data_IF_415568969486
#
_entry.id   IF_415568969486
#
_cell.length_a   1.000
_cell.length_b   1.000
_cell.length_c   1.000
_cell.angle_alpha   90.00
_cell.angle_beta   90.00
_cell.angle_gamma   90.00
#
_symmetry.space_group_name_H-M   'P 1'
#
loop_
_entity.id
_entity.type
_entity.pdbx_description
1 polymer ?
2 non-polymer ?
3 water ?
#
# COMPACT_ATOMS: atom_id res chain seq x y z
N UNK A 24 11.85 -28.50 -3.99
CA UNK A 24 10.99 -28.35 -5.18
C UNK A 24 9.60 -27.92 -4.79
N UNK A 25 8.87 -27.29 -5.71
CA UNK A 25 7.53 -26.77 -5.33
C UNK A 25 6.51 -27.90 -5.47
N UNK A 26 5.73 -28.10 -4.42
CA UNK A 26 4.66 -29.12 -4.48
C UNK A 26 3.53 -28.60 -5.36
N UNK A 27 2.60 -29.48 -5.72
CA UNK A 27 1.48 -29.10 -6.61
C UNK A 27 0.55 -28.20 -5.83
N UNK A 28 0.40 -28.44 -4.54
CA UNK A 28 -0.43 -27.56 -3.69
C UNK A 28 0.20 -26.16 -3.62
N UNK A 29 1.52 -26.08 -3.57
CA UNK A 29 2.23 -24.78 -3.53
C UNK A 29 2.08 -24.10 -4.89
N UNK A 30 2.19 -24.87 -5.97
CA UNK A 30 2.04 -24.30 -7.32
C UNK A 30 0.60 -23.83 -7.50
N UNK A 31 -0.36 -24.53 -6.91
CA UNK A 31 -1.77 -24.14 -7.03
C UNK A 31 -2.00 -22.88 -6.19
N UNK A 32 -1.38 -22.81 -5.02
CA UNK A 32 -1.49 -21.61 -4.16
C UNK A 32 -0.98 -20.38 -4.92
N UNK A 33 0.16 -20.51 -5.59
CA UNK A 33 0.72 -19.36 -6.27
C UNK A 33 -0.16 -18.94 -7.44
N UNK A 34 -0.66 -19.92 -8.19
CA UNK A 34 -1.51 -19.62 -9.34
C UNK A 34 -2.81 -18.95 -8.90
N UNK A 35 -3.41 -19.43 -7.81
CA UNK A 35 -4.62 -18.80 -7.29
C UNK A 35 -4.36 -17.35 -6.90
N UNK A 36 -3.22 -17.07 -6.27
CA UNK A 36 -2.87 -15.70 -5.92
C UNK A 36 -2.53 -14.87 -7.15
N UNK A 37 -1.81 -15.48 -8.10
CA UNK A 37 -1.42 -14.74 -9.31
C UNK A 37 -2.63 -14.41 -10.16
N UNK A 38 -3.60 -15.32 -10.24
CA UNK A 38 -4.83 -15.04 -10.99
C UNK A 38 -5.63 -13.94 -10.30
N UNK A 39 -5.74 -13.99 -8.98
CA UNK A 39 -6.42 -12.92 -8.25
C UNK A 39 -5.76 -11.58 -8.52
N UNK A 40 -4.43 -11.56 -8.61
CA UNK A 40 -3.72 -10.30 -8.80
C UNK A 40 -3.98 -9.71 -10.18
N UNK A 41 -3.91 -10.54 -11.23
CA UNK A 41 -4.08 -10.02 -12.58
C UNK A 41 -5.52 -9.55 -12.83
N UNK A 42 -6.50 -10.17 -12.15
CA UNK A 42 -7.89 -9.80 -12.36
C UNK A 42 -8.24 -8.49 -11.65
N UNK A 43 -7.54 -8.14 -10.58
CA UNK A 43 -7.94 -7.03 -9.72
C UNK A 43 -6.91 -5.91 -9.63
N UNK A 44 -5.77 -6.03 -10.29
CA UNK A 44 -4.75 -4.99 -10.27
C UNK A 44 -4.66 -4.41 -11.68
N UNK A 45 -5.21 -3.21 -11.85
CA UNK A 45 -5.09 -2.44 -13.10
C UNK A 45 -3.77 -1.68 -13.06
N UNK A 46 -2.71 -2.31 -13.57
CA UNK A 46 -1.38 -1.72 -13.48
C UNK A 46 -1.23 -0.44 -14.28
N UNK A 47 -2.18 -0.12 -15.16
CA UNK A 47 -2.18 1.13 -15.89
C UNK A 47 -3.14 2.15 -15.31
N UNK A 48 -3.87 1.79 -14.26
CA UNK A 48 -4.79 2.71 -13.58
C UNK A 48 -5.81 3.29 -14.54
N UNK A 49 -6.11 2.55 -15.63
CA UNK A 49 -6.93 3.09 -16.70
C UNK A 49 -8.34 3.41 -16.26
N UNK A 50 -8.83 2.82 -15.17
CA UNK A 50 -10.18 3.07 -14.69
C UNK A 50 -10.23 4.06 -13.55
N UNK A 51 -9.11 4.70 -13.21
CA UNK A 51 -9.09 5.77 -12.21
C UNK A 51 -9.45 7.07 -12.93
N UNK A 52 -10.72 7.44 -12.88
CA UNK A 52 -11.22 8.65 -13.50
C UNK A 52 -12.13 9.38 -12.53
N UNK A 53 -12.48 10.61 -12.89
CA UNK A 53 -13.38 11.46 -12.10
C UNK A 53 -12.85 11.68 -10.69
N UNK A 54 -11.53 11.83 -10.56
CA UNK A 54 -10.94 12.11 -9.26
C UNK A 54 -10.79 13.62 -9.06
N UNK A 55 -10.85 14.03 -7.80
CA UNK A 55 -10.68 15.44 -7.47
C UNK A 55 -9.21 15.85 -7.61
N UNK A 56 -8.99 17.14 -7.80
CA UNK A 56 -7.67 17.71 -8.01
C UNK A 56 -7.55 19.00 -7.21
N UNK A 57 -6.34 19.35 -6.76
CA UNK A 57 -6.16 20.60 -6.03
C UNK A 57 -6.54 21.81 -6.89
N UNK A 58 -7.09 22.83 -6.23
CA UNK A 58 -7.65 23.96 -6.95
C UNK A 58 -6.62 24.72 -7.76
N UNK A 59 -7.11 25.53 -8.69
CA UNK A 59 -6.26 26.27 -9.60
C UNK A 59 -5.87 27.63 -9.02
N UNK A 78 -5.64 22.08 20.78
CA UNK A 78 -5.87 22.70 19.46
C UNK A 78 -4.53 22.89 18.73
N UNK A 79 -3.60 23.62 19.34
CA UNK A 79 -2.45 24.13 18.56
C UNK A 79 -1.38 23.06 18.40
N UNK A 80 -1.26 22.15 19.38
CA UNK A 80 -0.21 21.08 19.28
C UNK A 80 -0.77 19.97 18.39
N UNK A 81 -2.09 19.81 18.41
CA UNK A 81 -2.82 19.06 17.37
C UNK A 81 -2.40 19.59 16.00
N UNK A 82 -2.55 20.90 15.81
CA UNK A 82 -2.20 21.51 14.50
C UNK A 82 -0.69 21.40 14.25
N UNK A 83 0.11 21.37 15.33
CA UNK A 83 1.58 21.33 15.17
C UNK A 83 2.01 19.96 14.66
N UNK A 84 1.47 18.90 15.26
CA UNK A 84 1.78 17.53 14.75
C UNK A 84 1.08 17.35 13.41
N UNK A 85 0.00 18.10 13.14
CA UNK A 85 -0.68 18.03 11.82
C UNK A 85 0.29 18.51 10.73
N UNK A 86 1.44 19.11 11.06
CA UNK A 86 2.47 19.45 10.03
C UNK A 86 2.98 18.15 9.40
N UNK A 87 2.59 16.98 9.91
CA UNK A 87 2.92 15.66 9.30
C UNK A 87 2.41 15.59 7.86
N UNK A 88 1.55 16.53 7.46
CA UNK A 88 1.05 16.58 6.07
C UNK A 88 2.21 16.80 5.09
N UNK A 89 3.46 16.83 5.56
CA UNK A 89 4.58 16.86 4.58
C UNK A 89 4.69 15.49 3.89
N UNK A 90 3.74 14.60 4.18
CA UNK A 90 3.48 13.39 3.37
C UNK A 90 2.67 13.75 2.12
N UNK A 91 2.29 15.02 2.00
CA UNK A 91 1.70 15.51 0.73
C UNK A 91 2.69 16.45 0.05
N UNK A 92 3.99 16.23 0.25
CA UNK A 92 5.01 16.89 -0.61
C UNK A 92 5.30 15.98 -1.81
N UNK A 93 4.29 15.79 -2.66
CA UNK A 93 4.44 15.05 -3.93
C UNK A 93 4.08 16.00 -5.07
N UNK A 94 4.82 15.89 -6.16
CA UNK A 94 4.47 16.59 -7.42
C UNK A 94 3.57 15.67 -8.21
N UNK A 95 2.70 16.25 -9.02
CA UNK A 95 1.70 15.47 -9.72
C UNK A 95 1.82 15.74 -11.22
N UNK A 96 1.80 14.69 -12.02
CA UNK A 96 1.77 14.81 -13.47
C UNK A 96 0.61 14.01 -14.02
N UNK A 97 -0.12 14.61 -14.97
CA UNK A 97 -1.18 13.93 -15.70
C UNK A 97 -0.88 14.03 -17.18
N UNK A 98 -0.65 12.89 -17.83
CA UNK A 98 -0.38 12.87 -19.27
C UNK A 98 -1.66 12.50 -20.01
N UNK A 99 -2.18 13.42 -20.81
CA UNK A 99 -3.38 13.13 -21.55
C UNK A 99 -3.13 12.24 -22.75
N UNK A 100 -4.20 11.56 -23.18
CA UNK A 100 -4.10 10.74 -24.39
C UNK A 100 -3.82 11.60 -25.62
N UNK A 101 -4.24 12.87 -25.60
CA UNK A 101 -3.95 13.77 -26.70
C UNK A 101 -2.47 14.12 -26.81
N UNK A 102 -1.70 13.88 -25.75
CA UNK A 102 -0.31 14.28 -25.68
C UNK A 102 -0.05 15.46 -24.77
N UNK A 103 -1.09 16.08 -24.23
CA UNK A 103 -0.91 17.20 -23.32
C UNK A 103 -0.50 16.71 -21.93
N UNK A 104 0.08 17.61 -21.15
CA UNK A 104 0.63 17.29 -19.84
C UNK A 104 0.22 18.39 -18.85
N UNK A 105 -0.37 17.98 -17.73
CA UNK A 105 -0.66 18.85 -16.60
C UNK A 105 0.31 18.52 -15.47
N UNK A 106 0.85 19.54 -14.82
CA UNK A 106 1.86 19.37 -13.78
C UNK A 106 1.52 20.23 -12.58
N UNK A 107 1.49 19.62 -11.40
CA UNK A 107 1.18 20.32 -10.17
C UNK A 107 2.39 20.27 -9.24
N UNK A 108 2.83 21.44 -8.80
CA UNK A 108 3.84 21.58 -7.75
C UNK A 108 3.15 22.05 -6.48
N UNK A 109 3.26 21.33 -5.37
CA UNK A 109 2.48 21.68 -4.17
C UNK A 109 3.00 22.94 -3.54
N UNK A 110 2.21 23.58 -2.66
CA UNK A 110 2.68 24.79 -1.98
C UNK A 110 3.68 24.49 -0.87
N UNK A 111 4.13 25.52 -0.17
CA UNK A 111 4.88 25.36 1.07
C UNK A 111 4.01 25.82 2.24
N UNK A 112 4.21 25.18 3.39
CA UNK A 112 3.41 25.50 4.57
C UNK A 112 3.57 26.97 4.95
N UNK A 113 2.50 27.75 4.80
CA UNK A 113 2.49 29.15 5.20
C UNK A 113 1.63 29.37 6.45
N UNK A 114 1.33 28.31 7.19
CA UNK A 114 0.51 28.41 8.39
C UNK A 114 -0.96 28.60 8.10
N UNK A 115 -1.52 27.71 7.29
CA UNK A 115 -2.91 27.83 6.86
C UNK A 115 -3.49 26.56 6.26
N UNK A 116 -4.61 26.71 5.55
CA UNK A 116 -5.34 25.57 5.00
C UNK A 116 -4.74 25.03 3.70
N UNK A 117 -3.72 25.70 3.15
CA UNK A 117 -3.13 25.28 1.89
C UNK A 117 -2.42 23.93 1.98
N UNK A 118 -2.16 23.44 3.20
CA UNK A 118 -1.52 22.12 3.36
C UNK A 118 -2.48 20.98 3.12
N UNK A 119 -3.78 21.24 3.03
CA UNK A 119 -4.79 20.22 2.75
C UNK A 119 -5.09 20.09 1.27
N UNK A 120 -4.43 20.86 0.39
CA UNK A 120 -4.87 20.97 -0.99
C UNK A 120 -4.82 19.63 -1.72
N UNK A 121 -3.89 18.75 -1.35
CA UNK A 121 -3.73 17.47 -2.03
C UNK A 121 -4.56 16.35 -1.40
N UNK A 122 -5.20 16.60 -0.25
CA UNK A 122 -5.87 15.52 0.47
C UNK A 122 -7.04 14.92 -0.31
N UNK A 123 -7.95 15.69 -0.91
CA UNK A 123 -9.06 15.05 -1.64
C UNK A 123 -8.60 14.15 -2.79
N UNK A 124 -7.58 14.56 -3.55
CA UNK A 124 -7.06 13.69 -4.60
C UNK A 124 -6.49 12.40 -4.02
N UNK A 125 -5.65 12.51 -2.99
CA UNK A 125 -5.01 11.33 -2.43
C UNK A 125 -6.05 10.38 -1.84
N UNK A 126 -7.13 10.92 -1.26
CA UNK A 126 -8.23 10.10 -0.79
C UNK A 126 -8.88 9.34 -1.94
N UNK A 127 -8.99 9.97 -3.11
CA UNK A 127 -9.62 9.29 -4.24
C UNK A 127 -8.71 8.19 -4.79
N UNK A 128 -7.38 8.37 -4.75
CA UNK A 128 -6.46 7.30 -5.22
C UNK A 128 -6.46 6.15 -4.21
N UNK A 129 -6.42 6.47 -2.94
CA UNK A 129 -6.43 5.43 -1.88
C UNK A 129 -7.69 4.59 -2.03
N UNK A 130 -8.82 5.23 -2.30
CA UNK A 130 -10.12 4.53 -2.45
C UNK A 130 -10.06 3.63 -3.67
N UNK A 131 -9.59 4.16 -4.80
CA UNK A 131 -9.42 3.31 -5.98
C UNK A 131 -8.53 2.11 -5.66
N UNK A 132 -7.42 2.35 -4.96
CA UNK A 132 -6.51 1.27 -4.59
C UNK A 132 -7.17 0.31 -3.61
N UNK A 133 -7.86 0.85 -2.59
CA UNK A 133 -8.57 0.01 -1.63
C UNK A 133 -9.57 -0.91 -2.33
N UNK A 134 -10.32 -0.38 -3.30
CA UNK A 134 -11.27 -1.21 -4.02
C UNK A 134 -10.56 -2.36 -4.74
N UNK A 135 -9.39 -2.10 -5.31
CA UNK A 135 -8.63 -3.17 -5.93
C UNK A 135 -8.18 -4.21 -4.93
N UNK A 136 -7.76 -3.77 -3.74
CA UNK A 136 -7.33 -4.69 -2.70
C UNK A 136 -8.50 -5.56 -2.24
N UNK A 137 -9.69 -4.97 -2.11
CA UNK A 137 -10.85 -5.72 -1.65
C UNK A 137 -11.25 -6.77 -2.69
N UNK A 138 -11.27 -6.38 -3.97
CA UNK A 138 -11.57 -7.34 -5.03
C UNK A 138 -10.55 -8.47 -5.05
N UNK A 139 -9.28 -8.15 -4.78
CA UNK A 139 -8.24 -9.16 -4.71
C UNK A 139 -8.57 -10.22 -3.67
N UNK A 140 -8.91 -9.79 -2.46
CA UNK A 140 -9.21 -10.74 -1.38
C UNK A 140 -10.43 -11.59 -1.73
N UNK A 141 -11.45 -10.98 -2.33
CA UNK A 141 -12.70 -11.69 -2.60
C UNK A 141 -12.56 -12.74 -3.70
N UNK A 142 -11.55 -12.62 -4.57
CA UNK A 142 -11.32 -13.64 -5.59
C UNK A 142 -10.53 -14.82 -5.05
N UNK A 143 -9.89 -14.69 -3.88
CA UNK A 143 -9.10 -15.78 -3.32
C UNK A 143 -10.02 -16.76 -2.61
N UNK A 144 -9.91 -18.04 -2.96
CA UNK A 144 -10.75 -19.06 -2.34
C UNK A 144 -10.51 -19.14 -0.84
N UNK A 145 -9.25 -19.09 -0.41
CA UNK A 145 -8.95 -19.16 1.02
C UNK A 145 -9.62 -18.04 1.79
N UNK A 146 -9.71 -16.85 1.18
CA UNK A 146 -10.36 -15.73 1.85
C UNK A 146 -11.88 -15.85 1.80
N UNK A 147 -12.42 -16.30 0.66
CA UNK A 147 -13.87 -16.40 0.52
C UNK A 147 -14.47 -17.37 1.53
N UNK A 148 -13.72 -18.42 1.90
CA UNK A 148 -14.23 -19.45 2.80
C UNK A 148 -14.20 -19.04 4.26
N UNK A 149 -13.61 -17.89 4.59
CA UNK A 149 -13.58 -17.43 5.97
C UNK A 149 -14.92 -16.81 6.35
N UNK A 150 -15.25 -16.80 7.64
CA UNK A 150 -16.46 -16.09 8.07
C UNK A 150 -16.41 -14.62 7.66
N UNK A 151 -17.59 -14.08 7.33
CA UNK A 151 -17.67 -12.72 6.81
C UNK A 151 -17.12 -11.72 7.82
N UNK A 152 -17.34 -11.97 9.13
CA UNK A 152 -16.79 -11.09 10.14
C UNK A 152 -15.27 -11.10 10.13
N UNK A 153 -14.65 -12.24 9.85
CA UNK A 153 -13.20 -12.31 9.78
C UNK A 153 -12.67 -11.69 8.49
N UNK A 154 -13.41 -11.83 7.39
CA UNK A 154 -13.06 -11.15 6.15
C UNK A 154 -12.95 -9.65 6.37
N UNK A 155 -13.95 -9.07 7.03
CA UNK A 155 -13.94 -7.64 7.32
C UNK A 155 -12.80 -7.29 8.25
N UNK A 156 -12.55 -8.12 9.26
CA UNK A 156 -11.48 -7.83 10.20
C UNK A 156 -10.10 -7.89 9.54
N UNK A 157 -9.92 -8.86 8.64
CA UNK A 157 -8.63 -8.97 7.94
C UNK A 157 -8.45 -7.82 6.96
N UNK A 158 -9.51 -7.45 6.24
CA UNK A 158 -9.43 -6.33 5.30
C UNK A 158 -9.14 -5.03 6.03
N UNK A 159 -9.86 -4.76 7.12
CA UNK A 159 -9.60 -3.56 7.91
C UNK A 159 -8.17 -3.53 8.44
N UNK A 160 -7.61 -4.70 8.74
CA UNK A 160 -6.28 -4.74 9.32
C UNK A 160 -5.15 -4.61 8.32
N UNK A 161 -5.38 -5.00 7.06
CA UNK A 161 -4.29 -5.13 6.10
C UNK A 161 -4.42 -4.28 4.84
N UNK A 162 -5.58 -3.67 4.60
CA UNK A 162 -5.82 -2.96 3.34
C UNK A 162 -4.70 -1.98 3.01
N UNK A 163 -4.27 -1.19 3.99
CA UNK A 163 -3.18 -0.24 3.78
C UNK A 163 -1.89 -0.96 3.39
N UNK A 164 -1.58 -2.07 4.07
CA UNK A 164 -0.35 -2.79 3.77
C UNK A 164 -0.36 -3.36 2.35
N UNK A 165 -1.48 -3.95 1.94
CA UNK A 165 -1.57 -4.45 0.57
C UNK A 165 -1.51 -3.33 -0.46
N UNK A 166 -2.03 -2.15 -0.13
CA UNK A 166 -1.93 -1.02 -1.06
C UNK A 166 -0.48 -0.62 -1.28
N UNK A 167 0.29 -0.55 -0.19
CA UNK A 167 1.70 -0.18 -0.31
C UNK A 167 2.49 -1.21 -1.08
N UNK A 168 2.19 -2.49 -0.87
CA UNK A 168 2.86 -3.55 -1.63
C UNK A 168 2.59 -3.40 -3.12
N UNK A 169 1.35 -3.07 -3.50
CA UNK A 169 1.04 -2.84 -4.89
C UNK A 169 1.72 -1.57 -5.41
N UNK A 170 1.74 -0.52 -4.59
CA UNK A 170 2.39 0.73 -5.00
C UNK A 170 3.90 0.56 -5.20
N UNK A 171 4.52 -0.36 -4.46
CA UNK A 171 5.95 -0.58 -4.65
C UNK A 171 6.27 -1.07 -6.06
N UNK A 172 5.38 -1.87 -6.64
CA UNK A 172 5.64 -2.42 -7.97
C UNK A 172 5.59 -1.35 -9.06
N UNK A 173 4.94 -0.21 -8.81
CA UNK A 173 4.96 0.90 -9.76
C UNK A 173 5.88 2.02 -9.31
N UNK A 174 6.67 1.78 -8.26
CA UNK A 174 7.62 2.79 -7.78
C UNK A 174 8.89 2.76 -8.62
N UNK A 175 9.34 3.94 -9.05
CA UNK A 175 10.62 4.08 -9.75
C UNK A 175 11.63 4.59 -8.73
N UNK A 176 12.51 3.70 -8.28
CA UNK A 176 13.48 4.08 -7.25
C UNK A 176 14.58 5.00 -7.78
N UNK A 177 14.76 5.05 -9.11
CA UNK A 177 15.74 5.97 -9.67
C UNK A 177 15.22 7.40 -9.72
N UNK A 178 13.98 7.59 -10.15
CA UNK A 178 13.38 8.91 -10.25
C UNK A 178 12.54 9.28 -9.02
N UNK A 179 12.35 8.36 -8.09
CA UNK A 179 11.55 8.64 -6.90
C UNK A 179 10.11 8.98 -7.21
N UNK A 180 9.51 8.30 -8.18
CA UNK A 180 8.16 8.60 -8.63
C UNK A 180 7.34 7.32 -8.66
N UNK A 181 6.07 7.43 -8.27
CA UNK A 181 5.13 6.33 -8.43
C UNK A 181 4.45 6.51 -9.78
N UNK A 182 4.71 5.59 -10.70
CA UNK A 182 4.25 5.71 -12.08
C UNK A 182 2.94 4.94 -12.21
N UNK A 183 1.83 5.67 -12.07
CA UNK A 183 0.51 5.06 -12.05
C UNK A 183 -0.20 5.31 -13.38
N UNK A 184 0.32 4.68 -14.42
CA UNK A 184 -0.25 4.89 -15.74
C UNK A 184 -0.01 6.31 -16.21
N UNK A 185 -1.10 7.04 -16.48
CA UNK A 185 -1.00 8.42 -16.91
C UNK A 185 -0.75 9.39 -15.77
N UNK A 186 -0.80 8.93 -14.52
CA UNK A 186 -0.44 9.73 -13.36
C UNK A 186 0.94 9.38 -12.87
N UNK A 187 1.70 10.39 -12.45
CA UNK A 187 3.00 10.21 -11.84
C UNK A 187 3.05 11.05 -10.56
N UNK A 188 3.48 10.43 -9.47
CA UNK A 188 3.60 11.10 -8.17
C UNK A 188 5.10 11.19 -7.86
N UNK A 189 5.67 12.37 -8.03
CA UNK A 189 7.10 12.58 -7.85
C UNK A 189 7.37 13.15 -6.46
N UNK A 190 8.39 12.60 -5.80
CA UNK A 190 8.80 13.10 -4.51
C UNK A 190 9.55 14.41 -4.69
N UNK A 191 9.14 15.44 -3.96
CA UNK A 191 9.72 16.78 -4.12
C UNK A 191 11.09 16.87 -3.47
N UNK A 192 11.98 17.62 -4.10
CA UNK A 192 13.38 17.69 -3.66
C UNK A 192 13.47 18.24 -2.24
N UNK A 193 14.06 17.45 -1.35
CA UNK A 193 14.27 17.82 0.04
C UNK A 193 15.65 18.41 0.24
N UNK A 194 15.84 19.08 1.38
CA UNK A 194 17.13 19.71 1.67
C UNK A 194 18.24 18.67 1.76
N UNK A 195 17.98 17.55 2.41
CA UNK A 195 18.92 16.45 2.49
C UNK A 195 18.93 15.53 1.29
N UNK A 196 18.04 15.76 0.34
CA UNK A 196 17.95 14.87 -0.82
C UNK A 196 17.50 13.46 -0.47
N UNK A 197 18.08 12.45 -1.11
CA UNK A 197 17.62 11.05 -0.93
C UNK A 197 17.73 10.61 0.53
N UNK A 198 18.81 10.95 1.21
CA UNK A 198 19.03 10.45 2.60
C UNK A 198 17.90 10.94 3.52
N UNK A 199 17.48 12.19 3.35
CA UNK A 199 16.41 12.77 4.20
C UNK A 199 15.08 12.08 3.90
N UNK A 200 14.86 11.70 2.65
CA UNK A 200 13.59 11.04 2.25
C UNK A 200 13.59 9.66 2.90
N UNK A 201 14.76 9.02 3.00
CA UNK A 201 14.85 7.66 3.58
C UNK A 201 14.73 7.72 5.10
N UNK A 202 14.51 8.91 5.66
CA UNK A 202 14.28 9.01 7.12
C UNK A 202 12.79 8.82 7.40
N UNK A 203 11.93 9.03 6.39
CA UNK A 203 10.49 8.74 6.56
C UNK A 203 10.30 7.24 6.36
N UNK A 204 9.82 6.45 7.38
CA UNK A 204 9.74 5.00 7.25
C UNK A 204 9.05 4.50 5.98
N UNK A 205 7.97 5.16 5.56
CA UNK A 205 7.24 4.76 4.35
C UNK A 205 8.16 4.81 3.12
N UNK A 206 8.93 5.88 3.00
CA UNK A 206 9.78 6.04 1.80
C UNK A 206 10.96 5.06 1.89
N UNK A 207 11.50 4.86 3.10
CA UNK A 207 12.61 3.88 3.30
C UNK A 207 12.09 2.49 2.94
N UNK A 208 10.87 2.14 3.34
CA UNK A 208 10.27 0.84 2.97
C UNK A 208 10.23 0.72 1.45
N UNK A 209 9.78 1.77 0.78
CA UNK A 209 9.62 1.69 -0.69
C UNK A 209 10.98 1.49 -1.35
N UNK A 210 11.99 2.25 -0.91
CA UNK A 210 13.31 2.11 -1.52
C UNK A 210 13.93 0.76 -1.18
N UNK A 211 13.80 0.32 0.08
CA UNK A 211 14.39 -0.95 0.48
C UNK A 211 13.71 -2.12 -0.20
N UNK A 212 12.37 -2.14 -0.20
CA UNK A 212 11.65 -3.23 -0.86
C UNK A 212 11.94 -3.27 -2.36
N UNK A 213 12.00 -2.10 -3.00
CA UNK A 213 12.33 -2.04 -4.42
C UNK A 213 13.70 -2.63 -4.71
N UNK A 214 14.66 -2.40 -3.81
CA UNK A 214 16.03 -2.86 -4.05
C UNK A 214 16.14 -4.38 -4.00
N UNK A 215 15.17 -5.07 -3.41
CA UNK A 215 15.20 -6.54 -3.39
C UNK A 215 14.86 -7.16 -4.73
N UNK A 216 14.34 -6.38 -5.68
CA UNK A 216 14.03 -6.83 -7.04
C UNK A 216 13.21 -8.13 -7.04
N UNK A 217 12.07 -8.07 -6.36
CA UNK A 217 11.22 -9.23 -6.21
C UNK A 217 10.49 -9.55 -7.51
N UNK A 218 10.05 -10.80 -7.63
CA UNK A 218 9.18 -11.20 -8.71
C UNK A 218 7.72 -10.89 -8.37
N UNK A 219 6.87 -10.91 -9.40
CA UNK A 219 5.45 -10.75 -9.20
C UNK A 219 4.91 -11.80 -8.23
N UNK A 220 5.43 -13.03 -8.31
CA UNK A 220 4.97 -14.09 -7.42
C UNK A 220 5.35 -13.79 -5.97
N UNK A 221 6.53 -13.20 -5.75
CA UNK A 221 6.93 -12.89 -4.38
C UNK A 221 6.13 -11.74 -3.81
N UNK A 222 5.79 -10.74 -4.63
CA UNK A 222 4.92 -9.66 -4.19
C UNK A 222 3.54 -10.19 -3.80
N UNK A 223 2.99 -11.11 -4.58
CA UNK A 223 1.64 -11.57 -4.30
C UNK A 223 1.62 -12.49 -3.08
N UNK A 224 2.73 -13.17 -2.81
CA UNK A 224 2.79 -13.96 -1.57
C UNK A 224 2.93 -13.04 -0.36
N UNK A 225 3.68 -11.95 -0.50
CA UNK A 225 3.70 -10.94 0.57
C UNK A 225 2.31 -10.40 0.85
N UNK A 226 1.52 -10.17 -0.20
CA UNK A 226 0.15 -9.70 -0.01
C UNK A 226 -0.68 -10.73 0.74
N UNK A 227 -0.49 -12.02 0.44
CA UNK A 227 -1.23 -13.07 1.12
C UNK A 227 -0.84 -13.15 2.59
N UNK A 228 0.46 -13.11 2.87
CA UNK A 228 0.93 -13.19 4.26
C UNK A 228 0.40 -12.02 5.07
N UNK A 229 0.38 -10.83 4.47
CA UNK A 229 -0.14 -9.66 5.18
C UNK A 229 -1.64 -9.75 5.38
N UNK A 230 -2.37 -10.24 4.38
CA UNK A 230 -3.83 -10.30 4.46
C UNK A 230 -4.27 -11.30 5.51
N UNK A 231 -3.69 -12.49 5.50
CA UNK A 231 -4.08 -13.55 6.44
C UNK A 231 -3.21 -13.46 7.70
N UNK A 232 -3.46 -12.41 8.47
CA UNK A 232 -2.67 -12.21 9.72
C UNK A 232 -3.58 -12.51 10.91
N UNK A 233 -3.28 -13.56 11.71
CA UNK A 233 -4.14 -13.94 12.83
C UNK A 233 -4.15 -12.94 13.99
N UNK A 234 -3.16 -12.04 14.04
CA UNK A 234 -3.01 -11.09 15.18
C UNK A 234 -3.90 -9.87 14.99
N UNK A 235 -4.73 -9.85 13.95
CA UNK A 235 -5.54 -8.64 13.67
C UNK A 235 -6.71 -8.57 14.65
N UNK A 236 -7.08 -7.38 15.14
CA UNK A 236 -8.25 -7.22 16.00
C UNK A 236 -9.55 -7.77 15.40
N UNK A 237 -10.32 -8.53 16.18
CA UNK A 237 -11.61 -8.98 15.70
C UNK A 237 -11.61 -10.26 14.90
N UNK A 238 -10.47 -10.92 14.74
CA UNK A 238 -10.41 -12.18 14.00
C UNK A 238 -10.91 -13.30 14.90
N UNK A 239 -11.90 -14.05 14.42
CA UNK A 239 -12.46 -15.15 15.19
C UNK A 239 -11.72 -16.46 14.89
N UNK A 240 -11.66 -16.84 13.61
CA UNK A 240 -11.00 -18.07 13.20
C UNK A 240 -9.48 -17.92 13.23
N UNK A 241 -8.97 -17.60 14.43
CA UNK A 241 -7.56 -17.30 14.60
C UNK A 241 -6.67 -18.46 14.17
N UNK A 242 -7.10 -19.69 14.42
CA UNK A 242 -6.26 -20.84 14.10
C UNK A 242 -6.23 -21.12 12.61
N UNK A 243 -7.37 -20.99 11.92
CA UNK A 243 -7.40 -21.18 10.48
C UNK A 243 -6.54 -20.14 9.79
N UNK A 244 -6.71 -18.87 10.17
CA UNK A 244 -5.96 -17.79 9.54
C UNK A 244 -4.46 -17.98 9.77
N UNK A 245 -4.09 -18.43 10.97
CA UNK A 245 -2.67 -18.63 11.26
C UNK A 245 -2.08 -19.75 10.41
N UNK A 246 -2.82 -20.86 10.27
CA UNK A 246 -2.31 -21.98 9.48
C UNK A 246 -2.22 -21.61 8.00
N UNK A 247 -3.16 -20.80 7.52
CA UNK A 247 -3.09 -20.30 6.15
C UNK A 247 -1.85 -19.43 5.95
N UNK A 248 -1.63 -18.49 6.86
CA UNK A 248 -0.44 -17.64 6.80
C UNK A 248 0.83 -18.47 6.77
N UNK A 249 0.90 -19.51 7.61
CA UNK A 249 2.08 -20.36 7.64
C UNK A 249 2.30 -21.03 6.29
N UNK A 250 1.22 -21.48 5.63
CA UNK A 250 1.36 -22.13 4.33
C UNK A 250 1.84 -21.15 3.26
N UNK A 251 1.32 -19.92 3.27
CA UNK A 251 1.81 -18.92 2.33
C UNK A 251 3.29 -18.64 2.55
N UNK A 252 3.73 -18.61 3.80
CA UNK A 252 5.12 -18.32 4.10
C UNK A 252 6.04 -19.46 3.67
N UNK A 253 5.63 -20.71 3.90
CA UNK A 253 6.42 -21.85 3.42
C UNK A 253 6.54 -21.81 1.90
N UNK A 254 5.43 -21.49 1.22
CA UNK A 254 5.45 -21.42 -0.23
C UNK A 254 6.43 -20.35 -0.72
N UNK A 255 6.43 -19.19 -0.06
CA UNK A 255 7.38 -18.14 -0.40
C UNK A 255 8.82 -18.58 -0.14
N UNK A 256 9.07 -19.15 1.05
CA UNK A 256 10.38 -19.70 1.37
C UNK A 256 10.82 -20.72 0.33
N UNK A 257 9.92 -21.64 -0.02
CA UNK A 257 10.25 -22.66 -1.01
C UNK A 257 10.44 -22.06 -2.39
N UNK A 258 9.57 -21.12 -2.78
CA UNK A 258 9.70 -20.46 -4.07
C UNK A 258 11.08 -19.83 -4.22
N UNK A 259 11.51 -19.08 -3.21
CA UNK A 259 12.83 -18.44 -3.25
C UNK A 259 13.93 -19.49 -3.35
N UNK A 260 13.80 -20.56 -2.57
CA UNK A 260 14.82 -21.61 -2.57
C UNK A 260 14.90 -22.30 -3.93
N UNK A 261 13.75 -22.48 -4.59
CA UNK A 261 13.74 -23.18 -5.87
C UNK A 261 14.14 -22.28 -7.04
N UNK A 262 13.89 -20.98 -6.96
CA UNK A 262 14.06 -20.10 -8.10
C UNK A 262 15.18 -19.07 -7.96
N UNK A 263 15.84 -18.99 -6.81
CA UNK A 263 16.86 -17.97 -6.57
C UNK A 263 18.06 -18.58 -5.83
N UNK A 264 18.99 -19.20 -6.55
CA UNK A 264 20.19 -19.75 -5.93
C UNK A 264 21.33 -18.77 -5.74
N UNK A 265 21.18 -17.54 -6.22
CA UNK A 265 22.30 -16.61 -6.28
C UNK A 265 22.65 -16.10 -4.88
N UNK A 266 23.94 -15.91 -4.58
CA UNK A 266 24.35 -15.45 -3.25
C UNK A 266 23.72 -14.14 -2.83
N UNK A 267 23.25 -13.35 -3.79
CA UNK A 267 22.57 -12.09 -3.47
C UNK A 267 21.21 -12.33 -2.82
N UNK A 268 20.60 -13.48 -3.06
CA UNK A 268 19.28 -13.80 -2.55
C UNK A 268 19.32 -14.73 -1.35
N UNK A 269 20.52 -14.99 -0.82
CA UNK A 269 20.62 -15.62 0.49
C UNK A 269 19.91 -14.75 1.53
N UNK A 270 19.14 -15.39 2.40
CA UNK A 270 18.35 -14.73 3.44
C UNK A 270 17.23 -13.86 2.88
N UNK A 271 16.89 -14.01 1.59
CA UNK A 271 15.82 -13.18 1.02
C UNK A 271 14.50 -13.41 1.72
N UNK A 272 14.16 -14.67 2.00
CA UNK A 272 12.91 -14.96 2.70
C UNK A 272 12.83 -14.22 4.02
N UNK A 273 13.93 -14.25 4.79
CA UNK A 273 13.95 -13.58 6.08
C UNK A 273 13.94 -12.07 5.93
N UNK A 274 14.53 -11.53 4.86
CA UNK A 274 14.46 -10.06 4.63
C UNK A 274 13.01 -9.66 4.37
N UNK A 275 12.30 -10.41 3.55
CA UNK A 275 10.87 -10.14 3.22
C UNK A 275 10.04 -10.16 4.50
N UNK A 276 10.29 -11.12 5.38
CA UNK A 276 9.45 -11.26 6.61
C UNK A 276 9.63 -10.05 7.50
N UNK A 277 10.85 -9.54 7.63
CA UNK A 277 11.12 -8.34 8.45
C UNK A 277 10.50 -7.10 7.79
N UNK A 278 10.53 -7.02 6.47
CA UNK A 278 9.88 -5.90 5.74
C UNK A 278 8.39 -5.87 6.09
N UNK A 279 7.75 -7.05 6.13
CA UNK A 279 6.31 -7.13 6.44
C UNK A 279 6.06 -6.76 7.90
N UNK A 280 6.98 -7.09 8.80
CA UNK A 280 6.85 -6.72 10.23
C UNK A 280 6.94 -5.20 10.35
N UNK A 281 7.83 -4.58 9.58
CA UNK A 281 7.99 -3.10 9.60
C UNK A 281 6.75 -2.46 8.98
N UNK A 282 6.19 -3.07 7.93
CA UNK A 282 5.01 -2.49 7.24
C UNK A 282 3.85 -2.43 8.22
N UNK A 283 3.73 -3.40 9.13
CA UNK A 283 2.67 -3.41 10.18
C UNK A 283 2.87 -2.21 11.11
N UNK A 284 4.11 -1.90 11.48
CA UNK A 284 4.41 -0.72 12.33
C UNK A 284 4.08 0.56 11.56
N UNK A 285 4.52 0.67 10.31
CA UNK A 285 4.18 1.85 9.45
C UNK A 285 2.66 1.95 9.36
N UNK A 286 1.96 0.82 9.14
CA UNK A 286 0.48 0.80 9.08
C UNK A 286 -0.07 1.41 10.37
N UNK A 287 0.41 0.94 11.52
CA UNK A 287 -0.12 1.48 12.77
C UNK A 287 0.20 2.96 12.90
N UNK A 288 1.41 3.37 12.50
CA UNK A 288 1.76 4.78 12.53
C UNK A 288 0.90 5.59 11.57
N UNK A 289 0.64 5.04 10.38
CA UNK A 289 -0.12 5.79 9.38
C UNK A 289 -1.58 5.97 9.81
N UNK A 290 -2.16 4.96 10.45
CA UNK A 290 -3.54 5.08 10.93
C UNK A 290 -3.69 6.21 11.93
N UNK A 291 -2.71 6.36 12.84
CA UNK A 291 -2.77 7.44 13.81
C UNK A 291 -2.60 8.80 13.13
N UNK A 292 -1.65 8.90 12.20
CA UNK A 292 -1.49 10.14 11.44
C UNK A 292 -2.76 10.49 10.69
N UNK A 293 -3.39 9.50 10.06
CA UNK A 293 -4.60 9.75 9.27
C UNK A 293 -5.75 10.22 10.17
N UNK A 294 -5.93 9.56 11.31
CA UNK A 294 -7.03 9.91 12.21
C UNK A 294 -6.84 11.31 12.79
N UNK A 295 -5.60 11.73 13.00
CA UNK A 295 -5.35 13.07 13.53
C UNK A 295 -5.71 14.14 12.51
N UNK A 296 -5.31 13.95 11.25
CA UNK A 296 -5.72 14.88 10.19
C UNK A 296 -7.23 14.90 10.05
N UNK A 297 -7.86 13.72 10.08
CA UNK A 297 -9.31 13.64 9.96
C UNK A 297 -10.01 14.37 11.09
N UNK A 298 -9.43 14.32 12.29
CA UNK A 298 -10.02 15.03 13.43
C UNK A 298 -10.03 16.54 13.19
N UNK A 299 -9.00 17.07 12.53
CA UNK A 299 -8.87 18.49 12.27
C UNK A 299 -9.61 18.84 10.98
N UNK A 300 -9.26 18.17 9.89
CA UNK A 300 -9.77 18.47 8.57
C UNK A 300 -10.30 17.18 7.95
N UNK A 301 -11.61 16.91 8.05
CA UNK A 301 -12.15 15.67 7.48
C UNK A 301 -11.98 15.62 5.97
N UNK A 302 -11.58 14.45 5.48
CA UNK A 302 -11.26 14.27 4.07
C UNK A 302 -11.52 12.84 3.62
N UNK A 303 -11.65 11.92 4.57
CA UNK A 303 -11.74 10.51 4.24
C UNK A 303 -13.04 10.20 3.51
N UNK A 304 -12.93 9.38 2.45
CA UNK A 304 -14.08 8.92 1.69
C UNK A 304 -14.89 7.94 2.52
N UNK A 305 -16.12 7.62 2.07
CA UNK A 305 -16.91 6.58 2.77
C UNK A 305 -16.18 5.26 2.94
N UNK A 306 -15.50 4.77 1.90
CA UNK A 306 -14.80 3.49 2.02
C UNK A 306 -13.64 3.59 2.99
N UNK A 307 -12.92 4.72 2.98
CA UNK A 307 -11.86 4.91 3.96
C UNK A 307 -12.41 4.97 5.38
N UNK A 308 -13.54 5.66 5.57
CA UNK A 308 -14.18 5.69 6.88
C UNK A 308 -14.51 4.28 7.35
N UNK A 309 -15.06 3.47 6.45
CA UNK A 309 -15.41 2.09 6.80
C UNK A 309 -14.16 1.30 7.19
N UNK A 310 -13.09 1.41 6.39
CA UNK A 310 -11.89 0.65 6.67
C UNK A 310 -11.17 1.15 7.92
N UNK A 311 -11.33 2.42 8.28
CA UNK A 311 -10.66 2.98 9.45
C UNK A 311 -11.58 3.10 10.66
N UNK A 312 -12.82 2.62 10.56
CA UNK A 312 -13.71 2.58 11.69
C UNK A 312 -14.48 3.85 11.99
N UNK A 313 -14.35 4.89 11.17
CA UNK A 313 -15.08 6.13 11.40
C UNK A 313 -16.55 5.90 11.10
N UNK A 314 -17.40 6.10 12.11
CA UNK A 314 -18.80 5.72 12.04
C UNK A 314 -19.69 6.74 11.34
N UNK A 315 -19.23 7.96 11.12
CA UNK A 315 -20.08 9.02 10.65
C UNK A 315 -20.82 9.77 11.73
N UNK A 316 -20.59 9.42 13.00
CA UNK A 316 -21.22 10.12 14.12
C UNK A 316 -20.18 10.49 15.17
#
# INVERSE_FOLDING_TARGET
MGKGHHHHHHGSERTGTQPLGVQGLTEEQRMMIRELMDAQMKTFDTTFSHFKNFRLPGVLSSGCELPESLQAPSREEAAKWSQVRKDLCSLKVSLQLRGEDGSVWNYKPPADSGGKEIFSLLPHMADMSTYMFKGIISFAKVISYFRDLPIEDQISLLKGAAFELCQLRFNTVFNAETGTWECGRLSYCLEDTAGGFQQLLLEPMLKFHYMLKKLQLHEEEYVLMQAISLFSPDRPGVLQHRVVDQLQEQFAITLKSYIECNRPQPAHRFLFLKIMAMLTELRSINAQHTQRLLRIQDIHPFATPLMQELFGITGS
#
